data_IF_088961322359
#
_entry.id   IF_088961322359
#
_cell.length_a   1.000
_cell.length_b   1.000
_cell.length_c   1.000
_cell.angle_alpha   90.00
_cell.angle_beta   90.00
_cell.angle_gamma   90.00
#
_symmetry.space_group_name_H-M   'P 1'
#
loop_
_entity.id
_entity.type
_entity.pdbx_description
1 polymer ?
#
# COMPACT_ATOMS: atom_id res chain seq x y z
N UNK A 1 21.13 -11.86 4.17
CA UNK A 1 20.60 -10.67 5.01
C UNK A 1 20.45 -9.92 4.36
N UNK A 2 18.82 -9.20 4.25
CA UNK A 2 18.91 -7.63 3.96
C UNK A 2 19.11 -6.99 4.76
N UNK A 3 20.06 -5.51 4.09
CA UNK A 3 20.43 -4.79 4.76
C UNK A 3 20.17 -3.20 4.69
N UNK A 4 19.01 -3.10 4.24
CA UNK A 4 18.59 -1.87 3.79
C UNK A 4 17.29 -1.66 3.03
N UNK A 5 16.71 -0.90 3.13
CA UNK A 5 15.50 -0.66 2.82
C UNK A 5 14.73 0.04 1.72
N UNK A 6 13.87 -0.31 0.88
CA UNK A 6 13.53 0.80 -0.43
C UNK A 6 12.03 1.02 -0.17
N UNK A 7 11.45 2.21 0.34
CA UNK A 7 10.12 2.70 0.51
C UNK A 7 9.38 3.26 -1.41
N UNK A 8 8.64 2.52 -1.80
CA UNK A 8 7.87 2.99 -2.87
C UNK A 8 6.51 3.87 -2.45
N UNK A 9 6.54 4.78 -2.74
CA UNK A 9 5.67 6.33 -2.16
C UNK A 9 5.47 7.06 -3.09
N UNK A 10 4.35 7.76 -2.79
CA UNK A 10 3.59 9.30 -3.60
C UNK A 10 4.07 10.67 -2.81
N UNK A 11 3.68 11.63 -3.16
CA UNK A 11 4.13 12.51 -1.90
C UNK A 11 2.36 13.65 -2.52
N UNK A 12 2.24 13.73 -0.80
CA UNK A 12 0.55 14.89 -1.14
C UNK A 12 1.29 16.69 -1.81
N UNK A 13 0.86 16.42 -3.14
CA UNK A 13 1.04 17.40 -3.39
C UNK A 13 -0.18 18.01 -4.23
N UNK A 14 -0.57 19.18 -4.47
CA UNK A 14 -1.54 19.43 -5.38
C UNK A 14 -1.03 19.55 -7.24
N UNK A 15 0.01 19.44 -7.72
CA UNK A 15 0.56 19.36 -8.95
C UNK A 15 1.06 17.92 -9.13
N UNK A 16 0.61 17.76 -10.56
CA UNK A 16 0.74 16.33 -11.01
C UNK A 16 1.85 15.09 -11.05
N UNK A 17 3.11 16.06 -10.62
CA UNK A 17 4.50 14.93 -9.86
C UNK A 17 4.51 14.73 -8.32
N UNK A 18 3.56 15.08 -7.66
CA UNK A 18 2.83 14.54 -6.47
C UNK A 18 2.69 13.23 -6.61
N UNK A 19 1.68 12.68 -7.34
CA UNK A 19 0.97 11.80 -7.84
C UNK A 19 1.62 10.73 -8.44
N UNK A 20 3.16 10.48 -8.58
CA UNK A 20 3.96 9.77 -9.34
C UNK A 20 4.38 9.17 -8.19
N UNK A 21 5.62 7.93 -8.76
CA UNK A 21 6.30 6.79 -7.91
C UNK A 21 7.73 7.65 -7.34
N UNK A 22 7.78 8.17 -6.26
CA UNK A 22 8.68 8.09 -5.80
C UNK A 22 9.42 7.37 -4.57
N UNK A 23 10.77 6.80 -4.63
CA UNK A 23 11.50 6.08 -3.99
C UNK A 23 12.59 6.97 -2.57
N UNK A 24 12.19 6.17 -2.05
CA UNK A 24 13.19 6.70 -0.40
C UNK A 24 13.91 5.48 0.08
N UNK A 25 14.99 5.46 0.79
CA UNK A 25 16.09 4.41 1.22
C UNK A 25 16.46 4.71 2.59
N UNK A 26 16.56 3.48 3.20
CA UNK A 26 16.56 3.66 4.38
C UNK A 26 18.09 2.32 5.04
N UNK A 27 18.70 2.30 5.36
CA UNK A 27 19.97 1.29 5.81
C UNK A 27 19.21 0.76 7.23
N UNK A 28 18.61 1.41 8.20
CA UNK A 28 17.98 0.67 9.59
C UNK A 28 16.61 0.53 9.22
N UNK A 29 15.79 1.03 8.78
CA UNK A 29 14.69 1.22 8.78
C UNK A 29 13.73 2.36 9.26
N UNK A 30 15.07 3.62 10.18
CA UNK A 30 14.30 4.33 10.97
C UNK A 30 14.98 5.90 10.21
N UNK A 31 16.12 6.00 9.50
CA UNK A 31 16.14 6.60 9.07
C UNK A 31 16.37 6.83 7.76
N UNK A 32 15.05 8.06 6.89
CA UNK A 32 15.12 7.72 5.71
C UNK A 32 15.70 9.03 4.74
N UNK A 33 16.19 8.42 3.58
CA UNK A 33 16.50 9.45 2.44
C UNK A 33 15.83 9.36 1.16
N UNK A 34 15.56 10.48 0.83
CA UNK A 34 15.16 10.96 -0.77
C UNK A 34 16.18 10.33 -1.82
N UNK A 35 15.53 10.06 -2.43
CA UNK A 35 16.47 9.35 -4.03
C UNK A 35 15.98 10.27 -5.52
N UNK A 36 16.73 10.55 -6.30
CA UNK A 36 16.47 11.23 -7.50
C UNK A 36 16.27 12.79 -6.95
N UNK A 37 17.08 13.27 -6.21
CA UNK A 37 17.28 14.44 -5.81
C UNK A 37 15.50 14.82 -4.76
N UNK A 38 14.56 13.93 -4.56
CA UNK A 38 13.13 14.33 -4.36
C UNK A 38 12.11 14.18 -5.44
N UNK A 39 12.49 14.17 -6.70
CA UNK A 39 11.59 14.05 -7.68
C UNK A 39 10.98 12.87 -7.83
N UNK A 40 9.89 12.58 -8.61
CA UNK A 40 9.29 11.33 -9.18
C UNK A 40 10.42 10.16 -9.77
N UNK A 41 10.88 8.92 -9.58
CA UNK A 41 11.58 8.03 -10.17
C UNK A 41 10.87 7.61 -11.91
N UNK A 42 9.47 7.38 -11.37
CA UNK A 42 8.57 6.79 -12.51
C UNK A 42 7.28 8.08 -12.46
N UNK A 43 7.12 8.22 -13.99
CA UNK A 43 5.91 8.75 -14.18
C UNK A 43 4.96 7.62 -15.07
N UNK A 44 3.79 8.28 -14.81
CA UNK A 44 2.55 7.21 -15.43
C UNK A 44 1.84 8.64 -16.48
N UNK A 45 2.38 8.23 -17.72
CA UNK A 45 1.60 8.49 -18.82
C UNK A 45 0.25 8.25 -19.67
N UNK A 46 0.30 6.67 -18.79
CA UNK A 46 -1.04 6.41 -19.35
C UNK A 46 -2.01 6.29 -18.37
N UNK A 47 -3.47 6.35 -18.70
CA UNK A 47 -4.50 6.25 -17.61
C UNK A 47 -5.00 7.52 -17.14
N UNK A 48 -4.60 7.93 -16.21
CA UNK A 48 -5.60 9.43 -15.51
C UNK A 48 -3.83 9.78 -15.24
N UNK A 49 -3.19 9.64 -15.79
CA UNK A 49 -1.91 9.92 -15.48
C UNK A 49 -1.30 10.71 -14.44
N UNK A 50 -1.38 10.19 -13.30
CA UNK A 50 -1.10 10.02 -11.63
C UNK A 50 -1.41 8.58 -11.30
N UNK A 51 -0.26 8.38 -10.57
CA UNK A 51 -0.58 7.05 -9.76
C UNK A 51 -0.12 7.10 -8.34
N UNK A 52 -1.00 6.38 -6.99
CA UNK A 52 -1.34 6.39 -5.82
C UNK A 52 -1.09 5.29 -4.90
N UNK A 53 -0.90 5.27 -3.76
CA UNK A 53 -0.94 3.38 -2.60
C UNK A 53 -0.17 2.70 -3.51
N UNK A 54 1.14 2.47 -3.64
CA UNK A 54 2.54 1.80 -4.60
C UNK A 54 2.13 0.22 -3.86
N UNK A 55 2.43 -0.52 -4.47
CA UNK A 55 3.00 -1.71 -3.59
C UNK A 55 3.98 -2.51 -4.54
N UNK A 56 5.29 -2.95 -3.89
CA UNK A 56 6.00 -3.64 -4.87
C UNK A 56 6.42 -4.62 -4.32
N UNK A 57 6.82 -5.66 -5.13
CA UNK A 57 6.97 -6.90 -4.86
C UNK A 57 8.09 -7.66 -5.50
N UNK A 58 8.78 -8.42 -4.71
CA UNK A 58 10.32 -9.12 -5.29
C UNK A 58 9.68 -10.67 -5.52
N UNK A 59 9.87 -11.04 -6.72
CA UNK A 59 9.09 -12.57 -6.74
C UNK A 59 10.17 -13.45 -6.56
N UNK A 60 9.89 -14.74 -6.99
CA UNK A 60 10.89 -15.78 -6.94
C UNK A 60 12.41 -16.10 -7.50
N UNK A 61 11.83 -15.06 -9.13
CA UNK A 61 13.24 -15.42 -9.86
C UNK A 61 13.67 -13.96 -9.94
N UNK A 62 13.50 -13.07 -8.91
CA UNK A 62 14.18 -12.22 -8.69
C UNK A 62 13.73 -10.96 -9.07
N UNK A 63 12.69 -10.69 -9.85
CA UNK A 63 12.28 -9.61 -10.94
C UNK A 63 11.44 -8.72 -9.94
N UNK A 64 11.19 -7.82 -10.30
CA UNK A 64 10.21 -6.58 -9.34
C UNK A 64 9.45 -6.22 -10.41
N UNK A 65 8.21 -6.08 -9.23
CA UNK A 65 7.16 -5.43 -9.71
C UNK A 65 6.26 -3.90 -8.85
N UNK A 66 5.90 -2.97 -9.02
CA UNK A 66 5.09 -2.54 -8.79
C UNK A 66 4.12 -2.33 -9.29
N UNK A 67 2.80 -2.36 -8.44
CA UNK A 67 1.77 -1.92 -8.66
C UNK A 67 0.72 -0.76 -8.11
N UNK A 68 -0.40 -0.10 -8.47
CA UNK A 68 -0.37 1.23 -7.84
C UNK A 68 -2.09 1.64 -8.76
N UNK A 69 -2.34 2.48 -7.58
CA UNK A 69 -4.33 3.17 -7.85
C UNK A 69 -3.43 3.74 -9.52
N UNK A 70 -4.56 3.78 -10.32
CA UNK A 70 -4.54 4.86 -11.32
C UNK A 70 -5.17 6.07 -11.03
N UNK A 71 -4.39 6.79 -10.49
CA UNK A 71 -5.62 8.17 -10.18
C UNK A 71 -4.83 9.82 -10.16
N UNK A 72 -5.37 10.24 -10.73
CA UNK A 72 -4.80 11.59 -10.67
C UNK A 72 -5.77 12.80 -9.87
N UNK A 73 -5.62 13.12 -8.61
CA UNK A 73 -6.15 14.40 -8.24
C UNK A 73 -5.96 15.84 -8.64
N UNK A 74 -5.02 15.40 -8.98
CA UNK A 74 -4.02 17.23 -9.34
C UNK A 74 -4.91 17.53 -10.95
N UNK A 75 -5.56 16.13 -12.32
CA UNK A 75 -5.67 16.09 -13.25
C UNK A 75 -7.12 16.12 -12.99
N UNK A 76 -7.96 15.53 -11.95
CA UNK A 76 -9.49 14.93 -12.99
C UNK A 76 -9.92 15.38 -11.36
N UNK A 77 -9.27 15.53 -9.88
CA UNK A 77 -10.66 15.90 -8.88
C UNK A 77 -11.90 16.67 -9.34
N UNK A 78 -11.48 18.22 -9.32
CA UNK A 78 -12.46 19.40 -9.98
C UNK A 78 -12.87 18.83 -11.05
N UNK A 79 -12.49 18.50 -11.92
CA UNK A 79 -13.13 18.53 -13.99
C UNK A 79 -13.88 16.83 -13.46
N UNK A 80 -13.04 15.91 -14.16
CA UNK A 80 -13.88 14.52 -13.88
C UNK A 80 -14.69 14.03 -12.57
N UNK A 81 -14.34 14.08 -11.50
CA UNK A 81 -15.13 14.10 -10.52
C UNK A 81 -15.46 15.16 -9.75
N UNK A 82 -15.74 16.35 -10.15
CA UNK A 82 -16.78 17.26 -9.79
C UNK A 82 -16.32 17.70 -8.24
N UNK A 83 -15.06 17.58 -8.02
CA UNK A 83 -14.74 17.64 -6.55
C UNK A 83 -15.17 16.29 -5.22
N UNK A 84 -16.16 15.80 -5.96
CA UNK A 84 -16.65 14.35 -5.05
C UNK A 84 -15.96 12.68 -4.99
N UNK A 85 -15.34 12.52 -4.13
CA UNK A 85 -14.96 11.60 -3.43
C UNK A 85 -16.11 10.34 -3.98
N UNK A 86 -16.80 10.34 -3.93
CA UNK A 86 -18.33 9.65 -4.22
C UNK A 86 -18.19 9.25 -5.75
N UNK A 87 -17.74 10.05 -6.50
CA UNK A 87 -17.60 10.08 -8.14
C UNK A 87 -15.98 8.97 -8.63
N UNK A 88 -15.43 9.13 -7.64
CA UNK A 88 -13.76 8.67 -7.76
C UNK A 88 -14.36 7.23 -7.45
N UNK A 89 -15.05 6.58 -6.59
CA UNK A 89 -15.46 5.66 -5.89
C UNK A 89 -16.49 4.62 -7.05
N UNK A 90 -17.12 5.70 -7.54
CA UNK A 90 -17.70 5.12 -8.68
C UNK A 90 -17.50 4.42 -10.01
N UNK A 91 -16.62 5.65 -10.49
CA UNK A 91 -16.51 6.22 -12.16
C UNK A 91 -15.26 6.35 -12.43
N UNK A 92 -14.03 5.84 -10.73
CA UNK A 92 -12.49 6.34 -11.69
C UNK A 92 -11.89 5.10 -12.10
N UNK A 93 -10.92 5.26 -12.41
CA UNK A 93 -10.18 4.09 -13.25
C UNK A 93 -10.46 2.78 -12.43
N UNK A 94 -10.92 1.74 -13.57
CA UNK A 94 -10.96 0.35 -12.88
C UNK A 94 -9.28 -0.54 -13.28
N UNK A 95 -8.44 0.16 -13.37
CA UNK A 95 -7.10 -0.47 -13.81
C UNK A 95 -6.45 -0.01 -12.40
N UNK A 96 -5.58 -0.99 -12.91
CA UNK A 96 -4.00 -0.83 -11.87
C UNK A 96 -3.13 -0.02 -12.71
N UNK A 97 -1.68 0.43 -12.43
CA UNK A 97 -0.62 1.10 -12.85
C UNK A 97 0.20 -0.28 -12.94
N UNK A 98 1.02 -0.97 -13.52
CA UNK A 98 2.08 -1.90 -13.08
C UNK A 98 3.99 -1.18 -14.12
N UNK A 99 4.88 -1.38 -13.44
CA UNK A 99 5.86 -1.69 -14.10
C UNK A 99 7.08 -2.77 -13.74
N UNK A 100 7.66 -3.14 -14.39
CA UNK A 100 8.66 -4.14 -14.02
C UNK A 100 9.85 -4.02 -14.18
N UNK A 101 11.04 -4.75 -13.36
CA UNK A 101 12.35 -4.18 -13.41
C UNK A 101 12.87 -5.67 -12.62
N UNK A 102 14.69 -5.93 -13.36
CA UNK A 102 15.46 -6.66 -13.07
C UNK A 102 16.17 -6.68 -11.95
N UNK A 103 16.33 -4.90 -11.68
CA UNK A 103 17.42 -4.56 -10.73
C UNK A 103 17.03 -3.41 -10.15
N UNK A 104 15.76 -2.98 -9.98
CA UNK A 104 15.43 -1.73 -9.15
C UNK A 104 15.62 -0.20 -9.87
N UNK A 105 16.89 -0.48 -11.10
CA UNK A 105 16.76 1.14 -11.67
C UNK A 105 16.57 1.43 -13.07
N UNK A 106 16.35 -0.19 -13.67
CA UNK A 106 15.80 0.32 -15.17
C UNK A 106 14.82 -0.73 -15.41
N UNK A 107 13.49 -0.06 -15.33
CA UNK A 107 12.23 -0.30 -15.30
C UNK A 107 11.79 -0.15 -16.79
N UNK A 108 10.38 -1.03 -16.46
CA UNK A 108 9.52 -1.49 -18.13
C UNK A 108 8.82 -0.08 -18.27
N UNK A 109 8.19 -0.10 -19.65
CA UNK A 109 6.84 1.30 -19.67
C UNK A 109 6.16 0.88 -18.79
N UNK A 110 5.17 1.78 -18.59
CA UNK A 110 4.26 1.68 -17.76
C UNK A 110 3.10 0.92 -18.46
N UNK A 111 2.33 0.01 -17.96
CA UNK A 111 1.00 -1.06 -18.34
C UNK A 111 0.05 -0.57 -17.79
N UNK A 112 -1.05 -0.54 -17.89
CA UNK A 112 -2.31 -0.42 -17.26
C UNK A 112 -3.21 -1.93 -17.21
N UNK A 113 -3.06 -2.55 -16.33
CA UNK A 113 -4.25 -3.71 -15.30
C UNK A 113 -5.47 -3.73 -15.44
N UNK A 114 -5.92 -4.36 -16.32
CA UNK A 114 -7.43 -4.38 -15.96
C UNK A 114 -7.88 -5.61 -15.48
N UNK A 115 -8.41 -5.65 -13.51
CA UNK A 115 -8.41 -6.97 -13.04
C UNK A 115 -9.81 -6.92 -13.19
N UNK A 116 -10.57 -6.07 -12.88
CA UNK A 116 -12.13 -6.33 -12.82
C UNK A 116 -13.06 -6.64 -14.09
N UNK A 117 -14.48 -6.41 -13.94
CA UNK A 117 -15.31 -6.53 -14.85
C UNK A 117 -15.63 -5.03 -14.68
N UNK A 118 -16.90 -5.03 -15.31
CA UNK A 118 -17.50 -3.60 -15.45
C UNK A 118 -17.87 -3.30 -14.57
N UNK A 119 -18.43 -3.96 -13.47
CA UNK A 119 -19.15 -4.19 -12.29
C UNK A 119 -18.10 -3.26 -11.10
N UNK A 120 -16.94 -3.36 -11.03
CA UNK A 120 -15.85 -2.38 -10.31
C UNK A 120 -16.16 -1.05 -10.37
N UNK A 121 -15.94 -0.26 -9.26
CA UNK A 121 -15.57 1.10 -9.43
C UNK A 121 -14.13 1.15 -9.42
N UNK A 122 -13.43 1.89 -8.84
CA UNK A 122 -11.80 2.29 -8.71
C UNK A 122 -11.26 1.12 -8.07
N UNK A 123 -10.24 0.71 -9.06
CA UNK A 123 -9.65 0.04 -7.85
C UNK A 123 -8.17 0.81 -7.31
N UNK A 124 -8.17 0.58 -5.68
CA UNK A 124 -7.40 1.07 -5.00
C UNK A 124 -6.48 0.46 -3.95
N UNK A 125 -5.39 0.67 -3.18
CA UNK A 125 -4.70 0.77 -3.09
C UNK A 125 -4.02 -0.75 -3.09
N UNK A 126 -3.19 -0.89 -4.12
CA UNK A 126 -3.42 -2.95 -4.74
C UNK A 126 -2.01 -3.01 -3.59
N UNK A 127 -2.11 -4.44 -3.39
CA UNK A 127 -1.06 -5.20 -2.43
C UNK A 127 -1.21 -6.45 -2.91
N UNK A 128 0.31 -6.75 -2.85
CA UNK A 128 0.61 -7.96 -3.00
C UNK A 128 1.32 -9.20 -1.96
N UNK A 129 0.59 -10.52 -2.32
CA UNK A 129 1.32 -11.14 -1.13
C UNK A 129 1.44 -12.63 -1.69
N UNK A 130 3.16 -12.85 -1.53
CA UNK A 130 3.60 -14.22 -2.48
C UNK A 130 3.00 -15.34 -1.51
N UNK A 131 1.86 -16.45 -2.25
CA UNK A 131 1.67 -17.59 -1.50
C UNK A 131 2.99 -18.47 -2.14
N UNK A 132 3.37 -18.79 -1.06
CA UNK A 132 4.29 -20.29 -1.69
C UNK A 132 4.27 -21.01 -1.91
N UNK A 133 2.36 -21.65 -0.79
CA UNK A 133 2.16 -23.17 -1.30
C UNK A 133 1.67 -23.15 -2.45
N UNK A 134 1.43 -22.34 -3.13
CA UNK A 134 1.01 -22.35 -4.98
C UNK A 134 1.83 -22.17 -6.07
N UNK A 135 2.83 -21.30 -5.70
CA UNK A 135 3.59 -20.35 -6.35
C UNK A 135 3.05 -19.16 -7.32
N UNK A 136 2.21 -18.75 -6.27
CA UNK A 136 1.01 -17.80 -7.26
C UNK A 136 1.43 -16.38 -5.96
N UNK A 137 0.96 -15.23 -6.53
CA UNK A 137 0.87 -13.73 -6.15
C UNK A 137 -0.80 -13.64 -5.94
N UNK A 138 -0.84 -13.38 -4.79
CA UNK A 138 -2.43 -12.70 -4.46
C UNK A 138 -2.69 -11.37 -4.72
N UNK A 139 -3.00 -10.35 -5.21
CA UNK A 139 -3.12 -9.07 -5.53
C UNK A 139 -4.37 -9.04 -4.60
N UNK A 140 -4.96 -8.37 -3.61
CA UNK A 140 -5.65 -7.36 -3.12
C UNK A 140 -5.77 -5.87 -2.98
N UNK A 141 -6.91 -5.83 -3.53
CA UNK A 141 -7.49 -4.04 -3.92
C UNK A 141 -8.25 -3.70 -3.42
N UNK A 142 -8.88 -2.58 -2.71
CA UNK A 142 -10.20 -1.74 -2.53
C UNK A 142 -11.01 -1.37 -3.55
N UNK A 143 -12.04 -1.77 -3.72
CA UNK A 143 -12.77 -1.20 -3.88
C UNK A 143 -14.98 -0.81 -3.56
N UNK A 144 -15.29 -0.31 -4.79
CA UNK A 144 -16.54 -0.31 -4.57
C UNK A 144 -17.33 -1.11 -5.63
N UNK A 145 -18.72 -1.79 -5.52
CA UNK A 145 -19.38 -2.51 -6.31
C UNK A 145 -20.62 -2.92 -6.89
N UNK A 146 -20.92 -2.84 -8.04
CA UNK A 146 -22.31 -3.40 -8.24
C UNK A 146 -23.43 -3.81 -7.80
N UNK A 147 -22.64 -5.09 -6.83
CA UNK A 147 -23.58 -6.04 -6.10
C UNK A 147 -24.11 -5.80 -4.66
N UNK A 148 -23.75 -4.44 -4.25
CA UNK A 148 -24.32 -3.59 -3.32
C UNK A 148 -24.38 -2.26 -3.24
N UNK A 149 -24.67 -2.00 -4.75
CA UNK A 149 -25.24 -0.67 -5.45
C UNK A 149 -23.98 0.08 -4.99
N UNK A 150 -22.64 -0.07 -5.31
CA UNK A 150 -21.38 0.93 -5.22
C UNK A 150 -21.66 1.56 -3.26
N UNK A 151 -22.08 1.15 -2.63
CA UNK A 151 -21.76 1.30 -1.19
C UNK A 151 -20.55 1.31 -0.77
N UNK A 152 -20.54 0.31 0.73
CA UNK A 152 -19.73 0.18 1.29
C UNK A 152 -18.52 -0.45 0.72
N UNK A 153 -17.32 0.33 0.53
CA UNK A 153 -16.47 -0.56 0.11
C UNK A 153 -15.73 -2.09 0.63
N UNK A 154 -15.17 -2.80 -0.01
CA UNK A 154 -14.96 -3.89 0.61
C UNK A 154 -13.31 -4.13 -0.35
N UNK A 155 -12.61 -5.55 0.30
CA UNK A 155 -11.32 -5.83 -0.25
C UNK A 155 -11.71 -6.89 -1.42
N UNK A 156 -11.29 -6.87 -2.34
CA UNK A 156 -11.32 -7.69 -3.32
C UNK A 156 -9.92 -8.73 -3.50
N UNK A 157 -9.42 -9.48 -4.52
CA UNK A 157 -8.53 -10.48 -4.66
C UNK A 157 -8.91 -11.17 -6.10
N UNK A 158 -7.01 -11.02 -6.77
CA UNK A 158 -7.21 -11.79 -8.01
C UNK A 158 -5.80 -12.22 -7.95
N UNK A 159 -5.30 -13.62 -8.12
CA UNK A 159 -4.34 -14.39 -8.78
C UNK A 159 -3.35 -14.10 -9.67
N UNK A 160 -2.10 -14.57 -9.73
CA UNK A 160 -1.56 -14.18 -10.71
C UNK A 160 -0.37 -15.27 -10.54
N UNK A 161 0.58 -15.61 -11.67
CA UNK A 161 1.89 -16.64 -11.73
C UNK A 161 3.04 -15.29 -12.03
N UNK A 162 2.47 -14.53 -13.07
CA UNK A 162 3.56 -13.87 -14.04
C UNK A 162 3.20 -12.53 -14.20
N UNK A 163 2.39 -11.93 -13.28
CA UNK A 163 1.57 -10.20 -13.55
C UNK A 163 1.12 -10.17 -14.99
N UNK A 164 0.94 -11.20 -15.83
CA UNK A 164 0.97 -10.95 -17.18
C UNK A 164 -0.59 -11.16 -17.37
N UNK A 165 -1.16 -12.45 -16.46
CA UNK A 165 -2.91 -12.93 -16.42
C UNK A 165 -3.13 -12.96 -15.19
N UNK A 166 -4.17 -13.10 -15.05
CA UNK A 166 -4.96 -12.74 -13.38
C UNK A 166 -6.23 -13.23 -13.57
N UNK A 167 -7.13 -14.27 -12.70
CA UNK A 167 -7.86 -14.59 -12.54
C UNK A 167 -9.07 -13.09 -12.37
N UNK A 168 -9.79 -13.75 -12.41
CA UNK A 168 -11.23 -13.33 -12.52
C UNK A 168 -11.08 -12.55 -10.95
N UNK A 169 -11.21 -11.39 -10.04
CA UNK A 169 -11.89 -11.18 -8.68
C UNK A 169 -12.79 -11.62 -8.04
N UNK A 170 -12.42 -12.02 -6.96
CA UNK A 170 -13.00 -12.55 -5.48
C UNK A 170 -13.43 -11.30 -4.77
N UNK A 171 -14.43 -11.53 -4.03
CA UNK A 171 -14.33 -10.60 -2.09
C UNK A 171 -13.71 -11.40 -1.17
N UNK A 172 -12.59 -11.15 -0.76
CA UNK A 172 -11.19 -11.14 0.32
C UNK A 172 -12.05 -10.92 1.61
N UNK A 173 -12.84 -9.64 1.74
CA UNK A 173 -13.45 -9.44 2.88
C UNK A 173 -14.18 -8.29 2.75
N UNK A 174 -15.26 -8.16 3.38
CA UNK A 174 -16.05 -7.50 3.96
C UNK A 174 -16.40 -6.98 5.68
N UNK A 175 -16.70 -5.73 6.10
CA UNK A 175 -17.00 -5.54 7.15
C UNK A 175 -18.27 -4.59 7.43
N UNK A 176 -19.84 -5.33 8.28
CA UNK A 176 -20.88 -4.92 8.16
C UNK A 176 -20.61 -3.47 8.96
N UNK A 177 -22.20 -2.97 7.75
CA UNK A 177 -22.07 -1.55 8.51
C UNK A 177 -21.13 -0.26 8.37
N UNK A 178 -20.01 -1.17 7.58
CA UNK A 178 -18.79 -0.04 7.53
C UNK A 178 -18.10 -0.34 6.35
N UNK A 179 -17.55 0.67 5.30
CA UNK A 179 -16.56 0.20 4.43
C UNK A 179 -15.24 0.12 5.35
N UNK A 180 -14.47 -0.65 4.30
CA UNK A 180 -13.25 -1.18 4.92
C UNK A 180 -12.45 -0.67 3.31
N UNK A 181 -10.96 -0.34 3.81
CA UNK A 181 -10.01 -0.06 2.54
C UNK A 181 -8.21 -0.24 2.70
N UNK A 182 -7.22 -0.18 2.46
CA UNK A 182 -5.84 -0.16 2.34
C UNK A 182 -5.65 -1.57 3.46
N UNK A 183 -5.93 -3.15 2.54
CA UNK A 183 -5.75 -4.04 3.21
C UNK A 183 -4.22 -4.19 3.12
N UNK A 184 -3.31 -4.81 3.92
CA UNK A 184 -1.91 -4.92 4.17
C UNK A 184 -1.81 -5.91 5.20
N UNK A 185 -1.09 -7.22 4.13
CA UNK A 185 -1.16 -8.69 4.53
C UNK A 185 0.32 -8.99 4.84
N UNK A 186 0.16 -9.65 5.89
CA UNK A 186 1.37 -10.75 6.19
C UNK A 186 1.26 -11.34 6.85
N UNK A 187 2.51 -12.69 6.40
CA UNK A 187 2.56 -13.85 7.69
C UNK A 187 3.75 -13.92 8.84
N UNK A 188 3.41 -14.46 9.65
CA UNK A 188 3.94 -14.74 10.90
C UNK A 188 4.11 -15.80 11.72
N UNK A 189 4.80 -16.90 11.68
CA UNK A 189 4.57 -18.19 12.36
C UNK A 189 3.64 -18.91 12.04
N UNK A 190 3.50 -19.62 10.68
CA UNK A 190 2.04 -19.82 10.23
C UNK A 190 1.06 -19.56 9.70
N UNK A 191 0.84 -18.50 10.70
CA UNK A 191 -0.10 -17.41 10.72
C UNK A 191 -0.29 -16.01 9.86
N UNK A 192 -1.41 -15.44 9.32
CA UNK A 192 -1.86 -14.58 8.57
C UNK A 192 -2.60 -13.66 9.24
N UNK A 193 -1.88 -12.15 8.86
CA UNK A 193 -2.26 -11.02 9.54
C UNK A 193 -2.61 -9.91 8.59
N UNK A 194 -3.87 -9.21 8.74
CA UNK A 194 -3.94 -8.53 8.11
C UNK A 194 -4.58 -6.83 8.39
N UNK A 195 -3.75 -6.19 7.88
CA UNK A 195 -4.67 -4.77 8.67
C UNK A 195 -5.41 -4.32 7.69
N UNK A 196 -6.24 -3.26 8.23
CA UNK A 196 -7.84 -2.69 7.21
C UNK A 196 -8.07 -1.24 7.97
N UNK A 197 -7.75 -0.85 7.19
CA UNK A 197 -8.76 0.71 7.65
C UNK A 197 -10.18 0.81 7.39
N UNK A 198 -10.53 0.91 8.72
CA UNK A 198 -11.87 0.96 9.07
C UNK A 198 -12.64 2.01 9.16
N UNK A 199 -13.55 2.72 8.03
CA UNK A 199 -14.42 3.60 8.26
C UNK A 199 -15.33 4.46 8.96
N UNK A 200 -15.99 3.62 9.99
CA UNK A 200 -16.58 3.42 10.95
C UNK A 200 -16.75 1.80 11.97
N UNK A 201 -17.23 2.14 12.97
CA UNK A 201 -17.02 1.01 13.87
C UNK A 201 -16.42 -0.34 14.53
N UNK A 202 -15.29 0.30 14.90
CA UNK A 202 -14.37 1.62 15.43
C UNK A 202 -14.39 1.73 13.65
N UNK A 203 -14.04 3.60 13.63
CA UNK A 203 -13.27 4.37 12.70
C UNK A 203 -11.65 4.42 12.74
N UNK A 204 -11.22 3.49 12.00
CA UNK A 204 -9.34 3.34 12.41
C UNK A 204 -8.53 2.57 11.38
N UNK A 205 -7.76 1.80 12.61
CA UNK A 205 -6.80 1.02 11.57
C UNK A 205 -7.56 -0.74 12.49
N UNK A 206 -7.85 -1.23 11.40
CA UNK A 206 -7.76 -2.80 12.28
C UNK A 206 -6.63 -3.76 12.11
N UNK A 207 -5.71 -4.26 12.78
CA UNK A 207 -5.59 -6.32 12.74
C UNK A 207 -6.33 -6.97 13.13
N UNK A 208 -6.06 -8.15 12.30
CA UNK A 208 -7.18 -9.24 12.28
C UNK A 208 -5.92 -10.38 11.40
N UNK A 209 -6.11 -11.18 12.27
CA UNK A 209 -5.69 -12.55 11.88
C UNK A 209 -6.36 -13.78 11.54
N UNK A 210 -5.75 -14.62 10.90
CA UNK A 210 -6.42 -15.77 10.30
C UNK A 210 -5.20 -17.18 9.90
N UNK A 211 -5.76 -18.46 9.91
CA UNK A 211 -5.12 -19.65 9.49
C UNK A 211 -5.08 -19.84 7.94
N UNK A 212 -5.64 -19.13 7.11
CA UNK A 212 -5.48 -19.59 5.96
C UNK A 212 -5.46 -17.89 5.28
N UNK A 213 -4.71 -17.65 3.84
CA UNK A 213 -4.67 -16.30 3.51
C UNK A 213 -6.22 -15.69 3.08
N UNK A 214 -7.07 -16.48 2.69
CA UNK A 214 -8.50 -15.99 2.38
C UNK A 214 -9.81 -16.45 3.25
N UNK A 215 -9.37 -16.69 4.26
CA UNK A 215 -10.09 -17.74 4.74
C UNK A 215 -10.66 -16.49 6.26
N UNK A 216 -11.38 -17.08 7.17
CA UNK A 216 -12.26 -16.00 8.00
C UNK A 216 -10.64 -15.51 9.02
N UNK A 217 -10.97 -14.22 9.41
CA UNK A 217 -9.87 -13.65 10.08
C UNK A 217 -10.41 -13.34 11.80
N UNK A 218 -9.82 -12.93 12.62
CA UNK A 218 -10.37 -12.42 13.92
C UNK A 218 -9.66 -11.09 14.61
N UNK A 219 -10.35 -10.14 14.83
CA UNK A 219 -9.85 -8.79 15.52
C UNK A 219 -8.79 -9.12 16.75
N UNK A 220 -7.87 -8.46 15.94
CA UNK A 220 -6.94 -8.72 17.57
C UNK A 220 -6.98 -7.05 18.55
N UNK A 221 -7.46 -7.94 19.23
CA UNK A 221 -8.07 -7.02 20.29
C UNK A 221 -7.02 -5.88 21.45
N UNK A 222 -5.21 -6.54 21.20
CA UNK A 222 -4.36 -5.94 21.77
C UNK A 222 -4.03 -4.71 20.90
N UNK A 223 -3.71 -4.91 19.55
CA UNK A 223 -3.73 -3.59 18.63
C UNK A 223 -5.13 -2.85 18.67
N UNK A 224 -6.38 -3.01 18.75
CA UNK A 224 -7.07 -2.06 19.19
C UNK A 224 -7.58 -1.40 20.34
N UNK A 225 -7.07 -2.20 21.92
CA UNK A 225 -6.76 -0.94 22.63
C UNK A 225 -5.00 0.07 22.58
N UNK A 226 -4.37 -0.58 21.39
CA UNK A 226 -2.93 0.61 21.46
C UNK A 226 -4.00 1.73 19.74
N UNK A 227 -4.80 1.18 18.80
CA UNK A 227 -5.17 2.12 18.16
C UNK A 227 -6.45 3.23 19.08
N UNK A 228 -6.85 2.39 20.35
CA UNK A 228 -7.78 3.58 21.02
C UNK A 228 -7.21 4.96 21.50
N UNK A 229 -5.64 5.11 21.29
CA UNK A 229 -4.95 5.79 21.51
C UNK A 229 -4.80 7.10 20.63
N UNK A 230 -5.16 6.77 19.69
CA UNK A 230 -4.85 7.76 18.27
C UNK A 230 -6.06 8.43 18.06
N UNK A 231 -5.48 9.66 17.31
CA UNK A 231 -7.28 10.08 16.74
C UNK A 231 -8.49 9.14 15.91
N UNK A 232 -9.59 8.83 15.81
CA UNK A 232 -9.95 7.70 15.18
C UNK A 232 -10.46 8.60 14.02
N UNK A 233 -9.95 8.29 12.86
CA UNK A 233 -10.10 8.17 10.97
C UNK A 233 -9.16 9.23 10.70
N UNK A 234 -8.31 9.45 11.65
CA UNK A 234 -6.88 10.35 10.99
C UNK A 234 -5.83 9.29 10.53
N UNK A 235 -5.62 8.40 10.22
CA UNK A 235 -4.73 7.15 10.21
C UNK A 235 -5.59 6.38 9.36
N UNK A 236 -4.91 5.85 7.94
CA UNK A 236 -5.07 4.86 6.81
C UNK A 236 -3.71 4.21 6.19
N UNK A 237 -3.89 3.83 4.99
CA UNK A 237 -2.57 3.08 4.14
C UNK A 237 -1.83 2.41 5.18
N UNK A 238 -1.76 1.47 6.11
CA UNK A 238 -1.07 0.83 6.75
C UNK A 238 0.14 -0.52 5.86
N UNK A 239 1.91 -0.05 6.06
CA UNK A 239 2.42 -0.79 5.51
C UNK A 239 3.28 -1.62 7.13
N UNK A 240 4.09 -2.42 6.97
CA UNK A 240 4.31 -3.16 7.99
C UNK A 240 5.61 -4.02 7.21
N UNK A 241 6.92 -3.93 7.90
CA UNK A 241 8.27 -4.44 7.45
C UNK A 241 8.97 -4.89 8.52
N UNK A 242 9.65 -5.89 8.85
CA UNK A 242 10.34 -6.54 9.44
C UNK A 242 11.66 -5.58 10.02
N UNK A 243 12.01 -5.28 11.12
CA UNK A 243 13.03 -4.33 11.60
C UNK A 243 14.54 -4.87 11.66
N UNK A 244 15.37 -5.09 11.70
CA UNK A 244 16.75 -5.66 11.74
C UNK A 244 17.03 -6.30 12.87
N UNK A 245 16.69 -6.13 14.37
CA UNK A 245 15.90 -6.60 15.65
C UNK A 245 15.16 -7.55 15.40
N UNK A 246 14.55 -7.51 14.14
CA UNK A 246 13.33 -8.79 13.93
C UNK A 246 11.87 -8.30 14.59
N UNK A 247 11.70 -7.03 15.39
CA UNK A 247 10.62 -6.38 15.23
C UNK A 247 9.87 -6.16 14.08
N UNK A 248 8.32 -5.67 14.48
CA UNK A 248 7.84 -5.20 13.48
C UNK A 248 7.68 -3.74 13.33
N UNK A 249 8.17 -3.02 12.36
CA UNK A 249 7.61 -1.48 11.83
C UNK A 249 6.36 -1.70 11.21
N UNK A 250 5.19 -0.83 11.41
CA UNK A 250 4.07 -0.38 10.87
C UNK A 250 4.13 1.14 10.79
N UNK A 251 3.46 1.33 9.11
CA UNK A 251 3.91 3.08 9.28
C UNK A 251 2.13 3.18 8.51
N UNK A 252 1.68 3.90 9.46
CA UNK A 252 0.35 4.60 9.54
C UNK A 252 0.35 5.79 8.82
N UNK A 253 -0.24 6.12 7.19
CA UNK A 253 -0.35 7.23 6.56
C UNK A 253 -0.97 8.19 7.50
N UNK A 254 -0.75 9.44 7.90
CA UNK A 254 -1.34 10.76 8.85
C UNK A 254 -2.03 11.31 7.87
N UNK A 255 -3.21 11.61 7.76
CA UNK A 255 -3.51 12.80 7.03
C UNK A 255 -5.04 13.80 7.92
N UNK A 256 -4.77 13.28 9.24
CA UNK A 256 -5.69 14.09 10.35
C UNK A 256 -5.21 15.39 10.23
N UNK A 257 -4.38 16.41 9.43
CA UNK A 257 -4.13 18.16 9.12
C UNK A 257 -3.60 17.91 7.66
N UNK A 258 -3.43 19.53 7.17
CA UNK A 258 -2.92 19.46 5.81
C UNK A 258 -1.15 19.58 6.27
N UNK A 259 -0.62 19.96 5.26
CA UNK A 259 0.68 20.01 5.09
C UNK A 259 1.55 19.18 5.71
N UNK A 260 2.66 20.51 5.98
CA UNK A 260 3.75 19.42 6.87
C UNK A 260 3.62 18.75 7.96
N UNK A 261 2.58 18.44 8.80
CA UNK A 261 1.79 17.86 9.58
C UNK A 261 1.21 16.52 9.03
N UNK A 262 1.52 16.08 7.84
CA UNK A 262 0.91 14.81 6.96
C UNK A 262 1.94 13.65 7.18
N UNK A 263 1.74 12.27 6.36
CA UNK A 263 2.21 11.62 6.67
C UNK A 263 2.51 10.39 7.67
N UNK A 264 3.38 9.32 6.83
CA UNK A 264 3.94 8.27 7.78
C UNK A 264 4.03 8.24 9.33
N UNK A 265 3.35 7.65 10.15
CA UNK A 265 3.63 7.68 10.97
C UNK A 265 4.00 6.02 11.46
N UNK A 266 5.12 5.68 12.12
CA UNK A 266 6.17 4.56 12.65
C UNK A 266 5.20 4.27 14.02
N UNK A 267 5.05 2.86 14.20
CA UNK A 267 4.82 2.28 15.14
C UNK A 267 5.32 0.80 15.35
N UNK A 268 6.08 0.41 16.51
CA UNK A 268 6.93 -0.85 16.50
C UNK A 268 6.01 -2.11 17.65
N UNK A 269 6.41 -2.70 17.44
CA UNK A 269 6.37 -4.27 17.89
C UNK A 269 6.87 -5.62 18.02
N UNK A 270 6.92 -6.40 19.19
CA UNK A 270 7.56 -7.23 19.05
C UNK A 270 7.39 -8.65 17.74
N UNK A 271 5.73 -8.58 17.50
CA UNK A 271 5.23 -9.48 16.84
C UNK A 271 3.95 -9.16 16.19
N UNK A 272 3.23 -9.64 15.36
CA UNK A 272 2.22 -8.77 14.91
C UNK A 272 1.13 -9.95 15.57
N UNK A 273 1.32 -10.66 16.30
CA UNK A 273 0.86 -11.92 16.86
C UNK A 273 0.16 -11.20 18.14
N UNK A 274 1.22 -10.51 18.88
CA UNK A 274 1.19 -9.37 19.77
C UNK A 274 -0.05 -7.88 19.85
N UNK A 275 0.50 -7.80 18.73
CA UNK A 275 -0.17 -6.91 18.53
C UNK A 275 0.15 -5.28 19.51
N UNK A 276 1.00 -4.99 20.28
CA UNK A 276 1.06 -4.22 21.15
C UNK A 276 2.56 -3.42 20.00
N UNK A 277 1.66 -2.47 18.62
CA UNK A 277 2.50 -1.27 17.96
C UNK A 277 2.37 -0.11 18.90
N UNK A 278 3.17 0.03 19.49
CA UNK A 278 3.82 1.52 20.48
C UNK A 278 4.10 2.35 19.31
N UNK A 279 3.98 3.61 19.22
CA UNK A 279 3.81 5.02 18.24
C UNK A 279 5.32 5.01 18.76
N UNK A 280 6.30 5.35 17.64
CA UNK A 280 7.85 5.47 17.50
C UNK A 280 8.08 6.71 16.70
N UNK A 281 7.54 7.48 16.33
CA UNK A 281 7.69 8.43 15.36
C UNK A 281 8.44 9.30 15.85
N UNK A 282 9.02 9.82 16.96
CA UNK A 282 10.36 10.61 17.60
C UNK A 282 12.04 9.61 17.38
N UNK A 283 11.86 8.53 17.06
CA UNK A 283 12.96 7.39 16.63
C UNK A 283 13.39 7.81 15.27
N UNK A 284 12.32 8.30 14.33
CA UNK A 284 12.37 8.44 12.92
C UNK A 284 12.36 9.36 12.09
N UNK A 285 13.13 9.52 10.84
CA UNK A 285 13.81 10.79 10.36
C UNK A 285 13.31 10.14 9.00
N UNK A 286 12.17 11.66 8.46
CA UNK A 286 11.75 11.24 6.86
C UNK A 286 12.51 12.40 6.17
N UNK A 287 12.91 12.82 4.91
CA UNK A 287 12.91 13.64 3.98
C UNK A 287 11.93 14.77 4.12
N UNK A 288 10.73 13.89 3.89
CA UNK A 288 9.73 14.80 3.55
C UNK A 288 8.64 13.61 3.90
N UNK A 289 7.21 14.77 3.92
CA UNK A 289 5.97 13.76 4.10
C UNK A 289 6.02 12.52 2.91
N UNK A 290 5.98 11.36 3.77
CA UNK A 290 5.65 10.15 2.70
C UNK A 290 4.16 9.92 2.73
N UNK A 291 3.30 9.56 1.87
CA UNK A 291 2.32 9.17 1.52
C UNK A 291 2.08 7.47 1.22
N UNK A 292 0.84 6.89 1.16
CA UNK A 292 0.59 5.72 0.86
C UNK A 292 1.68 4.70 -0.17
N UNK A 293 2.68 3.64 0.40
CA UNK A 293 2.79 2.85 -0.16
C UNK A 293 3.48 1.29 0.89
N UNK A 294 4.32 0.77 -0.16
CA UNK A 294 5.03 -0.09 0.12
C UNK A 294 6.30 -0.22 0.79
N UNK A 295 7.31 -0.90 2.03
CA UNK A 295 8.43 -0.65 2.12
C UNK A 295 9.25 -2.43 1.45
N UNK A 296 9.93 -2.73 1.06
CA UNK A 296 10.82 -3.77 0.91
C UNK A 296 12.19 -4.10 1.11
N UNK A 297 12.46 -4.58 1.78
CA UNK A 297 13.73 -4.86 2.14
C UNK A 297 14.48 -5.45 1.18
N UNK A 298 15.86 -4.89 0.96
CA UNK A 298 16.65 -4.69 -0.12
C UNK A 298 17.93 -5.44 0.32
N UNK A 299 19.03 -5.80 -0.34
CA UNK A 299 20.37 -6.21 -0.16
C UNK A 299 21.08 -4.97 -0.48
N UNK A 300 22.46 -4.60 0.08
CA UNK A 300 23.52 -3.84 0.09
C UNK A 300 23.51 -3.37 -1.22
N UNK A 301 23.53 -4.42 -2.02
CA UNK A 301 24.09 -3.84 -3.87
C UNK A 301 22.64 -3.44 -4.24
N UNK A 302 21.52 -3.60 -4.07
CA UNK A 302 20.51 -3.18 -4.66
C UNK A 302 20.23 -1.74 -3.83
N UNK A 303 20.63 -1.40 -3.14
CA UNK A 303 20.68 -0.25 -1.89
C UNK A 303 21.62 0.99 -3.01
N UNK A 304 22.88 0.31 -3.14
CA UNK A 304 23.83 1.29 -3.87
C UNK A 304 23.98 1.66 -5.12
N UNK A 305 22.92 0.63 -5.60
CA UNK A 305 22.91 0.32 -7.26
C UNK A 305 21.67 1.44 -7.40
N UNK A 306 20.25 1.40 -6.64
CA UNK A 306 19.63 2.71 -6.88
C UNK A 306 20.59 3.94 -6.35
N UNK A 307 20.90 4.05 -5.02
CA UNK A 307 21.57 5.51 -4.96
C UNK A 307 22.83 5.69 -5.63
N UNK A 308 23.42 5.13 -6.73
CA UNK A 308 24.36 5.37 -7.66
C UNK A 308 23.58 6.09 -9.05
N UNK A 309 22.56 5.24 -9.07
CA UNK A 309 21.76 5.80 -10.60
C UNK A 309 21.20 6.78 -10.32
N UNK A 310 20.41 7.04 -9.40
CA UNK A 310 19.73 8.19 -9.55
C UNK A 310 20.03 9.30 -8.51
N UNK A 311 21.41 9.24 -7.55
CA UNK A 311 22.06 10.55 -6.80
C UNK A 311 22.88 10.77 -7.25
#
# INVERSE_FOLDING_TARGET
MNSAYLFVHFREKETPDGEQVYFGLSRDGFNWEQVNGGEPVLWSNKGEKGVRDHTIVRTASGTFYILSTDLSLANSFNTRYEGKWANIARSGSKHLVLWESGDLVNWSEERLVGLGDEDFGCLWAPEVFHDAGRDEYVIHFSAAHASNHFCDKAIFYTRTRDFISFDKPQLLCRKDGSGIIDSALYEEGGRYYRFLKSEADPAGILLQHGDTLTGAYTENMSFAAEMAKLTPGAYEGPTAFKLPDGKWCLMLDFYGVRGEGQGYVPFVADTLRGGQFVRSDEQFSFPYCFKHGTVLAITADEYERIRRHFN
#
